data_IF_192441905845
#
_entry.id   IF_192441905845
#
_cell.length_a   1.000
_cell.length_b   1.000
_cell.length_c   1.000
_cell.angle_alpha   90.00
_cell.angle_beta   90.00
_cell.angle_gamma   90.00
#
_symmetry.space_group_name_H-M   'P 1'
#
loop_
_entity.id
_entity.type
_entity.pdbx_description
1 polymer ?
#
# COMPACT_ATOMS: atom_id res chain seq x y z
N UNK A 1 29.88 15.61 5.58
CA UNK A 1 28.76 15.30 5.51
C UNK A 1 27.29 15.45 6.17
N UNK A 2 26.48 15.82 4.62
CA UNK A 2 25.14 16.49 5.47
C UNK A 2 24.43 15.31 4.69
N UNK A 3 23.11 14.48 5.69
CA UNK A 3 22.46 13.78 4.73
C UNK A 3 21.07 14.16 4.33
N UNK A 4 20.88 13.48 3.81
CA UNK A 4 19.46 14.36 2.77
C UNK A 4 18.42 13.02 3.13
N UNK A 5 17.29 13.28 3.87
CA UNK A 5 16.22 12.48 4.75
C UNK A 5 14.95 12.60 4.39
N UNK A 6 14.34 12.69 2.85
CA UNK A 6 13.11 12.85 2.57
C UNK A 6 12.46 12.33 3.74
N UNK A 7 11.17 12.72 3.83
CA UNK A 7 10.01 12.46 4.89
C UNK A 7 8.62 13.02 4.20
N UNK A 8 7.61 11.98 4.92
CA UNK A 8 5.95 12.28 4.36
C UNK A 8 5.71 11.78 5.69
N UNK A 9 3.87 12.27 6.02
CA UNK A 9 3.36 12.41 7.43
C UNK A 9 2.25 11.69 6.93
N UNK A 10 1.42 10.99 8.02
CA UNK A 10 0.49 10.31 7.99
C UNK A 10 -0.78 11.59 9.08
N UNK A 11 -2.18 11.54 8.57
CA UNK A 11 -2.91 12.22 9.96
C UNK A 11 -3.56 11.20 10.94
N UNK A 12 -3.33 11.06 11.61
CA UNK A 12 -3.60 10.37 12.70
C UNK A 12 -3.87 10.59 14.45
N UNK A 13 -3.79 11.89 14.45
CA UNK A 13 -4.45 13.02 15.65
C UNK A 13 -5.54 12.69 16.55
N UNK A 14 -6.66 11.85 15.58
CA UNK A 14 -7.83 11.75 16.31
C UNK A 14 -7.82 10.31 17.13
N UNK A 15 -7.05 9.59 16.36
CA UNK A 15 -6.57 8.91 17.58
C UNK A 15 -5.36 8.57 18.49
N UNK A 16 -4.40 9.04 18.46
CA UNK A 16 -3.27 9.16 19.27
C UNK A 16 -3.37 10.36 20.40
N UNK A 17 -4.52 11.59 19.69
CA UNK A 17 -4.46 12.49 20.31
C UNK A 17 -3.64 13.79 20.27
N UNK A 18 -3.85 15.33 20.02
CA UNK A 18 -3.53 16.23 19.48
C UNK A 18 -2.12 16.18 19.71
N UNK A 19 -1.32 16.08 21.56
CA UNK A 19 -0.33 16.32 21.84
C UNK A 19 0.06 15.15 22.21
N UNK A 20 0.19 14.05 21.11
CA UNK A 20 0.99 12.86 21.44
C UNK A 20 1.27 12.66 20.18
N UNK A 21 2.48 13.01 19.68
CA UNK A 21 2.90 12.75 17.95
C UNK A 21 4.50 12.11 18.32
N UNK A 22 5.14 11.88 17.10
CA UNK A 22 6.69 11.14 17.00
C UNK A 22 7.37 12.33 17.08
N UNK A 23 8.52 11.72 17.99
CA UNK A 23 9.61 12.72 18.35
C UNK A 23 10.70 12.68 17.03
N UNK A 24 12.15 13.26 17.45
CA UNK A 24 13.08 12.61 16.92
C UNK A 24 13.41 11.55 17.26
N UNK A 25 13.44 11.34 18.41
CA UNK A 25 13.88 9.85 18.98
C UNK A 25 13.38 8.73 18.42
N UNK A 26 11.77 8.96 17.72
CA UNK A 26 11.00 7.48 17.49
C UNK A 26 11.83 7.52 16.42
N UNK A 27 12.34 8.79 15.26
CA UNK A 27 12.08 8.36 14.10
C UNK A 27 14.19 7.89 14.09
N UNK A 28 14.62 8.20 14.93
CA UNK A 28 16.14 7.50 15.60
C UNK A 28 15.91 5.93 16.04
N UNK A 29 15.15 5.49 16.28
CA UNK A 29 14.35 3.87 17.10
C UNK A 29 14.03 3.26 15.90
N UNK A 30 13.13 4.06 14.95
CA UNK A 30 12.55 3.28 13.86
C UNK A 30 14.00 2.79 12.97
N UNK A 31 14.61 3.82 12.37
CA UNK A 31 16.23 3.82 11.66
C UNK A 31 16.87 3.00 12.08
N UNK A 32 17.28 1.95 13.66
CA UNK A 32 18.01 1.20 14.23
C UNK A 32 17.34 -0.20 14.68
N UNK A 33 16.10 0.30 14.20
CA UNK A 33 15.13 -1.06 14.37
C UNK A 33 15.22 -1.86 12.63
N UNK A 34 15.87 -0.88 11.97
CA UNK A 34 15.43 -1.27 10.14
C UNK A 34 16.37 -2.45 9.68
N UNK A 35 15.31 -3.65 9.42
CA UNK A 35 15.90 -4.31 8.99
C UNK A 35 15.48 -5.31 7.45
N UNK A 36 15.45 -6.10 7.12
CA UNK A 36 14.60 -7.13 6.10
C UNK A 36 13.78 -7.89 6.60
N UNK A 37 13.65 -8.16 7.55
CA UNK A 37 11.70 -8.77 8.09
C UNK A 37 10.91 -7.11 8.10
N UNK A 38 9.98 -7.40 7.66
CA UNK A 38 9.14 -6.30 7.22
C UNK A 38 7.61 -6.44 8.73
N UNK A 39 7.54 -5.80 9.37
CA UNK A 39 6.23 -6.18 10.33
C UNK A 39 5.58 -5.89 9.70
N UNK A 40 4.54 -6.02 9.53
CA UNK A 40 2.82 -5.25 8.96
C UNK A 40 1.89 -5.35 10.05
N UNK A 41 0.70 -4.81 9.28
CA UNK A 41 -0.25 -4.53 10.70
C UNK A 41 -0.17 -2.98 11.00
N UNK A 42 -0.48 -3.35 12.57
CA UNK A 42 -0.95 -2.07 13.22
C UNK A 42 0.74 -1.81 14.05
N UNK A 43 1.74 -1.67 13.16
CA UNK A 43 3.28 -1.17 13.79
C UNK A 43 3.20 0.34 13.03
N UNK A 44 4.60 0.28 14.10
CA UNK A 44 5.17 2.27 13.10
C UNK A 44 3.68 3.25 12.90
N UNK A 45 4.13 3.46 11.92
CA UNK A 45 3.42 4.71 11.29
C UNK A 45 1.70 3.70 10.95
N UNK A 46 2.08 3.17 11.03
CA UNK A 46 0.47 2.04 10.79
C UNK A 46 -0.42 2.20 12.15
N UNK A 47 0.05 2.57 13.20
CA UNK A 47 -0.56 2.48 14.86
C UNK A 47 -1.78 3.22 14.40
N UNK A 48 -1.49 4.56 14.34
CA UNK A 48 -2.64 5.43 14.09
C UNK A 48 -3.66 4.97 13.09
N UNK A 49 -3.30 4.46 11.92
CA UNK A 49 -3.57 4.53 10.21
C UNK A 49 -4.89 3.85 10.16
N UNK A 50 -6.09 4.78 9.49
CA UNK A 50 -7.29 4.34 8.80
C UNK A 50 -7.24 4.52 7.56
N UNK A 51 -8.48 3.22 6.85
CA UNK A 51 -8.64 2.84 5.57
C UNK A 51 -10.09 3.11 5.09
N UNK A 52 -10.25 4.40 5.39
CA UNK A 52 -11.54 4.66 5.09
C UNK A 52 -12.39 4.16 6.48
N UNK A 53 -13.50 3.46 6.35
CA UNK A 53 -14.30 3.22 7.99
C UNK A 53 -13.63 1.73 8.29
N UNK A 54 -12.19 1.23 7.99
CA UNK A 54 -11.35 0.24 8.78
C UNK A 54 -10.14 0.86 9.29
N UNK A 55 -9.84 -0.36 10.30
CA UNK A 55 -8.55 0.03 11.41
C UNK A 55 -7.32 0.18 9.36
N UNK A 56 -6.32 1.04 9.03
CA UNK A 56 -5.46 0.81 8.16
C UNK A 56 -4.23 0.19 8.76
N UNK A 57 -2.92 -0.13 7.88
CA UNK A 57 -1.82 -0.42 8.58
C UNK A 57 -0.55 -0.20 8.09
N UNK A 58 0.65 -0.95 8.39
CA UNK A 58 2.04 -1.08 7.50
C UNK A 58 1.85 -2.36 6.17
N UNK A 59 1.67 -2.22 5.25
CA UNK A 59 1.70 -3.57 4.41
C UNK A 59 2.93 -3.70 3.36
N UNK A 60 3.20 -4.75 2.99
CA UNK A 60 4.23 -5.23 1.76
C UNK A 60 3.93 -6.18 1.23
N UNK A 61 4.42 -5.93 -0.13
CA UNK A 61 4.39 -7.20 -1.16
C UNK A 61 5.89 -6.60 -2.18
N UNK A 62 6.28 -8.00 -3.13
CA UNK A 62 7.12 -8.15 -3.93
C UNK A 62 6.74 -9.08 -5.40
N UNK A 63 7.49 -8.64 -6.49
CA UNK A 63 7.36 -9.01 -7.63
C UNK A 63 8.54 -9.08 -8.48
N UNK A 64 9.33 -10.60 -8.48
CA UNK A 64 10.31 -10.71 -9.21
C UNK A 64 9.66 -10.45 -11.09
N UNK A 65 10.92 -10.13 -12.06
CA UNK A 65 10.04 -10.08 -13.27
C UNK A 65 11.23 -11.37 -13.65
N UNK A 66 10.60 -11.70 -15.06
CA UNK A 66 11.37 -12.44 -16.16
C UNK A 66 12.91 -12.31 -16.23
N UNK A 67 13.37 -10.53 -15.91
CA UNK A 67 14.38 -10.18 -16.74
C UNK A 67 15.31 -10.49 -15.14
N UNK A 68 15.09 -11.01 -13.63
CA UNK A 68 15.36 -10.95 -12.53
C UNK A 68 15.55 -9.89 -11.70
N UNK A 69 14.74 -9.12 -12.07
CA UNK A 69 14.65 -7.80 -11.70
C UNK A 69 13.37 -8.21 -10.83
N UNK A 70 13.60 -7.45 -8.93
CA UNK A 70 12.56 -7.73 -8.07
C UNK A 70 12.36 -6.41 -8.05
N UNK A 71 11.03 -5.94 -8.15
CA UNK A 71 10.34 -4.58 -7.71
C UNK A 71 9.89 -5.34 -6.26
N UNK A 72 9.43 -4.37 -5.09
CA UNK A 72 8.95 -4.19 -3.80
C UNK A 72 8.02 -2.94 -3.09
N UNK A 73 7.48 -2.92 -2.58
CA UNK A 73 6.51 -1.71 -2.26
C UNK A 73 6.00 -2.05 -0.21
N UNK A 74 6.27 -0.97 0.23
CA UNK A 74 5.91 -1.16 1.76
C UNK A 74 5.13 0.34 1.43
N UNK A 75 3.81 0.12 2.28
CA UNK A 75 2.98 1.39 2.38
C UNK A 75 1.78 1.71 4.12
N UNK A 76 1.92 2.59 4.06
CA UNK A 76 1.43 3.11 5.27
C UNK A 76 0.02 3.43 5.05
N UNK A 77 -0.99 2.67 4.79
CA UNK A 77 -2.27 2.89 4.49
C UNK A 77 -3.16 3.92 5.47
N UNK A 78 -3.43 4.99 5.21
CA UNK A 78 -3.98 6.11 6.09
C UNK A 78 -5.13 6.94 5.11
N UNK A 79 -6.07 6.31 4.18
CA UNK A 79 -6.95 7.10 3.09
C UNK A 79 -8.26 7.11 3.74
N UNK A 80 -8.49 8.69 2.96
CA UNK A 80 -9.61 8.56 3.25
C UNK A 80 -10.73 7.68 2.35
N UNK A 81 -10.42 7.06 1.55
CA UNK A 81 -11.19 5.89 0.39
C UNK A 81 -11.02 4.78 1.24
N UNK A 82 -11.79 3.75 0.73
CA UNK A 82 -11.92 2.65 1.23
C UNK A 82 -11.38 1.70 0.53
N UNK A 83 -10.40 0.69 0.99
CA UNK A 83 -9.26 -0.32 0.65
C UNK A 83 -10.50 -1.51 -0.05
N UNK A 84 -11.59 -1.74 0.48
CA UNK A 84 -12.86 -2.96 0.30
C UNK A 84 -13.84 -2.13 -0.31
N UNK A 85 -15.12 -2.72 -1.03
CA UNK A 85 -16.41 -1.68 -1.26
C UNK A 85 -16.67 -2.22 -0.11
N UNK A 86 -17.42 -1.25 0.60
CA UNK A 86 -18.55 -1.62 1.72
C UNK A 86 -19.64 -2.19 1.29
N UNK A 87 -20.16 -2.54 -0.11
CA UNK A 87 -21.07 -2.90 -0.58
C UNK A 87 -21.21 -4.53 -0.44
N UNK A 88 -19.80 -5.08 -0.79
CA UNK A 88 -19.61 -6.73 -0.97
C UNK A 88 -18.94 -6.90 0.33
N UNK A 89 -18.02 -6.41 1.17
CA UNK A 89 -16.90 -6.32 1.64
C UNK A 89 -15.33 -7.12 1.32
N UNK A 90 -15.60 -7.21 -0.53
CA UNK A 90 -14.52 -7.79 -1.02
C UNK A 90 -13.43 -6.14 -1.44
N UNK A 91 -12.04 -6.43 -2.01
CA UNK A 91 -11.53 -5.80 -2.17
C UNK A 91 -11.86 -5.09 -3.95
N UNK A 92 -11.73 -3.81 -4.16
CA UNK A 92 -11.69 -3.52 -5.86
C UNK A 92 -10.97 -4.27 -6.81
N UNK A 93 -10.17 -4.81 -6.16
CA UNK A 93 -9.68 -5.50 -7.57
C UNK A 93 -9.56 -6.98 -7.12
N UNK A 94 -11.02 -7.20 -8.44
CA UNK A 94 -11.11 -9.31 -7.95
C UNK A 94 -9.74 -9.79 -8.19
N UNK A 95 -8.42 -10.07 -9.09
CA UNK A 95 -7.63 -10.27 -8.65
C UNK A 95 -6.65 -10.75 -7.21
N UNK A 96 -7.36 -9.53 -6.42
CA UNK A 96 -6.74 -9.52 -4.99
C UNK A 96 -7.52 -10.49 -4.13
N UNK A 97 -8.67 -10.98 -4.47
CA UNK A 97 -9.89 -11.87 -3.83
C UNK A 97 -9.41 -13.20 -3.72
N UNK A 98 -8.71 -13.48 -4.89
CA UNK A 98 -7.94 -14.79 -4.75
C UNK A 98 -6.64 -14.95 -4.57
N UNK A 99 -6.21 -13.70 -4.63
CA UNK A 99 -4.54 -13.98 -4.61
C UNK A 99 -4.40 -13.90 -2.40
N UNK A 100 -5.79 -13.27 -2.49
CA UNK A 100 -5.60 -13.22 -0.54
C UNK A 100 -6.39 -14.65 0.05
N UNK A 101 -6.74 -15.32 -0.98
CA UNK A 101 -7.61 -16.13 -0.70
C UNK A 101 -9.03 -16.06 0.25
N UNK A 102 -9.61 -14.53 -0.09
CA UNK A 102 -10.73 -14.00 0.16
C UNK A 102 -12.33 -14.90 -0.62
N UNK A 103 -13.45 -14.84 0.33
CA UNK A 103 -14.37 -15.09 -0.39
C UNK A 103 -15.74 -14.21 -0.10
N UNK A 104 -16.41 -14.02 -0.65
CA UNK A 104 -17.11 -13.49 -0.51
C UNK A 104 -18.35 -13.04 1.63
N UNK A 105 -18.30 -12.66 2.05
CA UNK A 105 -19.12 -12.63 3.75
C UNK A 105 -20.25 -12.41 3.76
N UNK A 106 -21.04 -13.18 4.54
CA UNK A 106 -22.77 -13.18 4.67
C UNK A 106 -22.88 -11.88 4.41
N UNK A 107 -24.07 -11.95 3.67
CA UNK A 107 -24.84 -10.35 3.55
C UNK A 107 -25.13 -9.01 4.92
N UNK A 108 -25.10 -9.95 6.19
CA UNK A 108 -25.05 -9.86 7.38
C UNK A 108 -24.01 -8.49 7.99
N UNK A 109 -22.92 -9.15 7.12
CA UNK A 109 -21.25 -9.09 8.09
C UNK A 109 -21.19 -7.31 6.58
N UNK A 110 -21.76 -7.46 5.54
CA UNK A 110 -21.47 -6.86 4.60
C UNK A 110 -22.26 -5.31 4.80
N UNK A 111 -23.43 -5.91 5.03
CA UNK A 111 -24.21 -4.76 5.17
C UNK A 111 -23.90 -4.30 6.69
N UNK A 112 -23.44 -4.73 7.73
CA UNK A 112 -22.92 -4.21 9.24
C UNK A 112 -21.75 -3.21 9.00
N UNK A 113 -20.83 -3.58 7.56
CA UNK A 113 -20.06 -2.75 7.05
C UNK A 113 -20.50 -1.33 6.63
N UNK A 114 -21.33 -1.76 5.91
CA UNK A 114 -22.03 -0.51 4.83
C UNK A 114 -22.52 0.87 6.20
N UNK A 115 -23.13 0.11 7.27
CA UNK A 115 -23.52 0.99 8.26
C UNK A 115 -23.02 1.56 9.30
N UNK A 116 -21.21 1.64 9.10
CA UNK A 116 -20.50 1.84 9.94
C UNK A 116 -20.71 3.37 9.63
N UNK A 117 -20.49 4.78 10.59
CA UNK A 117 -20.83 5.94 10.33
C UNK A 117 -19.08 6.50 9.35
N UNK A 118 -19.28 7.09 8.74
CA UNK A 118 -18.59 7.42 7.77
C UNK A 118 -17.68 8.58 8.24
N UNK A 119 -17.04 8.63 9.91
CA UNK A 119 -16.50 9.84 10.44
C UNK A 119 -15.63 10.64 9.50
N UNK A 120 -15.97 11.64 9.20
CA UNK A 120 -15.47 12.67 8.54
C UNK A 120 -14.25 12.98 9.04
N UNK A 121 -13.02 12.25 8.83
CA UNK A 121 -11.31 12.73 9.29
C UNK A 121 -10.78 14.31 8.16
N UNK A 122 -10.60 14.74 9.18
CA UNK A 122 -10.54 16.51 7.93
C UNK A 122 -9.02 15.92 7.10
N UNK A 123 -8.02 15.06 7.02
CA UNK A 123 -7.04 14.92 6.41
C UNK A 123 -6.59 13.36 6.72
N UNK A 124 -6.29 13.02 5.50
CA UNK A 124 -5.85 11.14 5.62
C UNK A 124 -4.44 11.45 4.62
N UNK A 125 -3.57 10.54 4.70
CA UNK A 125 -2.36 10.32 3.67
C UNK A 125 -1.88 9.12 3.39
N UNK A 126 -1.98 8.25 2.58
CA UNK A 126 -1.32 6.96 2.44
C UNK A 126 0.39 7.03 1.59
N UNK A 127 1.23 6.55 2.22
CA UNK A 127 2.39 6.75 2.17
C UNK A 127 3.30 5.31 1.49
N UNK A 128 3.61 5.73 0.35
CA UNK A 128 4.24 4.48 -0.11
C UNK A 128 5.82 4.50 -0.57
N UNK A 129 6.29 3.50 -0.67
CA UNK A 129 7.80 3.52 -1.07
C UNK A 129 7.58 2.46 -1.97
N UNK A 130 8.34 2.24 -2.90
CA UNK A 130 8.33 1.36 -3.92
C UNK A 130 10.05 1.20 -3.93
N UNK A 131 10.68 0.01 -4.06
CA UNK A 131 12.33 -0.35 -4.35
C UNK A 131 12.72 -1.05 -5.45
N UNK A 132 13.32 -1.24 -6.07
CA UNK A 132 13.58 -2.07 -7.51
C UNK A 132 15.46 -2.69 -7.65
N UNK A 133 15.77 -3.51 -7.56
CA UNK A 133 17.34 -3.61 -7.49
C UNK A 133 17.95 -3.45 -8.87
N UNK A 134 16.78 -3.17 -9.72
CA UNK A 134 17.23 -2.36 -10.71
C UNK A 134 18.09 -1.20 -11.36
N UNK A 135 19.18 -1.54 -12.01
CA UNK A 135 19.81 0.13 -12.29
C UNK A 135 18.66 0.88 -13.23
N UNK A 136 18.49 2.37 -12.45
CA UNK A 136 17.42 3.22 -12.82
C UNK A 136 18.05 4.42 -12.78
N UNK A 137 17.71 5.66 -13.57
CA UNK A 137 18.10 7.19 -13.30
C UNK A 137 17.60 7.28 -12.56
N UNK A 138 17.49 9.10 -11.83
CA UNK A 138 16.43 9.73 -11.18
C UNK A 138 15.58 9.95 -12.18
N UNK A 139 15.27 10.05 -13.42
CA UNK A 139 14.22 10.40 -13.75
C UNK A 139 13.53 9.15 -14.13
N UNK A 140 13.91 7.99 -14.22
CA UNK A 140 12.98 6.87 -14.39
C UNK A 140 12.41 6.48 -13.21
N UNK A 141 13.17 6.49 -11.67
CA UNK A 141 12.72 6.40 -10.66
C UNK A 141 11.34 7.23 -10.09
N UNK A 142 11.48 8.64 -10.66
CA UNK A 142 10.63 9.58 -10.53
C UNK A 142 9.31 8.51 -11.54
N UNK A 143 9.20 8.49 -12.81
CA UNK A 143 8.56 7.77 -13.42
C UNK A 143 7.62 6.66 -12.87
N UNK A 144 8.50 5.42 -12.36
CA UNK A 144 8.08 4.56 -11.28
C UNK A 144 7.34 4.85 -10.16
N UNK A 145 7.35 5.56 -9.47
CA UNK A 145 6.71 6.42 -8.85
C UNK A 145 5.91 6.87 -8.70
N UNK A 146 5.44 8.11 -9.79
CA UNK A 146 4.41 8.39 -10.86
C UNK A 146 3.42 6.67 -11.24
N UNK A 147 3.85 5.82 -11.96
CA UNK A 147 3.18 4.45 -11.84
C UNK A 147 2.44 4.14 -10.78
N UNK A 148 3.67 3.98 -9.82
CA UNK A 148 3.00 3.47 -8.36
C UNK A 148 1.51 4.00 -7.98
N UNK A 149 1.61 4.72 -7.86
CA UNK A 149 0.01 5.90 -7.75
C UNK A 149 -0.81 5.14 -8.53
N UNK A 150 -1.10 4.59 -9.52
CA UNK A 150 -2.00 3.64 -10.44
C UNK A 150 -2.33 2.40 -9.60
N UNK A 151 -1.56 1.97 -8.62
CA UNK A 151 -1.73 0.98 -7.53
C UNK A 151 -2.70 1.52 -6.50
N UNK A 152 -2.02 2.60 -6.26
CA UNK A 152 -3.28 3.85 -5.01
C UNK A 152 -4.87 3.61 -5.43
N UNK A 153 -4.74 4.25 -6.89
CA UNK A 153 -6.02 4.03 -7.16
C UNK A 153 -6.77 3.23 -7.74
N UNK A 154 -6.21 2.50 -7.85
CA UNK A 154 -7.14 0.68 -8.43
C UNK A 154 -7.13 0.17 -6.95
N UNK A 155 -6.23 0.13 -6.06
CA UNK A 155 -6.67 -0.23 -3.82
C UNK A 155 -7.69 0.64 -3.61
N UNK A 156 -7.34 1.69 -3.47
CA UNK A 156 -8.33 2.78 -3.05
C UNK A 156 -9.68 3.48 -3.36
N UNK A 157 -11.08 3.69 -3.09
CA UNK A 157 -11.63 4.32 -3.67
C UNK A 157 -12.33 5.34 -2.31
N UNK A 158 -12.65 6.96 -2.95
CA UNK A 158 -11.80 7.43 -3.58
C UNK A 158 -10.14 7.73 -2.97
N UNK A 159 -9.47 7.49 -4.25
CA UNK A 159 -8.10 7.70 -3.47
C UNK A 159 -7.70 9.15 -4.42
N UNK A 160 -6.22 9.83 -3.43
CA UNK A 160 -6.24 11.24 -4.07
C UNK A 160 -7.32 12.30 -4.23
N UNK A 161 -7.87 12.27 -3.20
CA UNK A 161 -8.76 13.17 -2.80
C UNK A 161 -8.44 14.36 -2.20
N UNK A 162 -8.68 15.86 -2.69
CA UNK A 162 -8.25 17.20 -1.66
C UNK A 162 -7.85 17.31 0.12
N UNK A 163 -8.28 15.76 0.71
CA UNK A 163 -7.98 16.04 2.04
C UNK A 163 -7.35 14.49 2.01
N UNK A 164 -6.53 13.69 1.05
CA UNK A 164 -5.29 12.45 0.92
C UNK A 164 -4.15 13.85 0.68
N UNK A 165 -2.97 13.30 1.24
CA UNK A 165 -1.40 13.76 1.11
C UNK A 165 -0.64 12.79 0.40
N UNK A 166 -1.44 11.69 -0.46
CA UNK A 166 -0.95 10.41 -0.87
C UNK A 166 0.29 10.70 -1.01
N UNK A 167 1.35 10.31 -0.73
CA UNK A 167 3.11 10.11 -1.08
C UNK A 167 3.34 8.74 -1.84
N UNK A 168 4.31 8.81 -3.07
CA UNK A 168 5.22 7.52 -3.36
C UNK A 168 6.34 8.12 -3.55
N UNK A 169 7.79 7.48 -2.69
CA UNK A 169 8.92 7.46 -3.09
C UNK A 169 9.49 6.30 -3.70
N UNK A 170 10.07 6.02 -4.40
CA UNK A 170 11.28 5.41 -5.34
C UNK A 170 12.53 5.37 -5.15
N UNK A 171 12.91 4.33 -4.78
CA UNK A 171 14.47 3.69 -5.18
C UNK A 171 14.96 2.68 -6.10
N UNK A 172 16.11 2.99 -6.36
CA UNK A 172 16.60 1.90 -7.36
C UNK A 172 18.08 1.53 -6.85
N UNK A 173 18.27 0.41 -6.20
CA UNK A 173 19.34 -0.22 -5.62
C UNK A 173 20.45 -0.36 -6.81
N UNK A 174 20.35 -0.49 -7.72
CA UNK A 174 21.55 -0.69 -9.02
C UNK A 174 21.68 -2.31 -8.78
N UNK A 175 21.66 -2.88 -8.38
CA UNK A 175 22.02 -4.18 -8.76
C UNK A 175 21.83 -5.30 -9.39
N UNK A 176 20.74 -5.14 -10.35
CA UNK A 176 20.87 -5.83 -11.62
C UNK A 176 20.64 -4.68 -12.60
N UNK A 177 20.94 -5.09 -13.89
CA UNK A 177 21.51 -4.37 -15.07
C UNK A 177 20.84 -5.25 -15.96
N UNK A 178 19.91 -4.59 -16.90
CA UNK A 178 19.14 -5.15 -17.81
C UNK A 178 19.41 -4.44 -19.27
N UNK A 179 19.97 -5.24 -20.22
CA UNK A 179 20.17 -4.45 -21.40
C UNK A 179 19.29 -4.04 -21.75
N UNK A 180 19.14 -2.48 -22.68
CA UNK A 180 18.25 -2.53 -23.62
C UNK A 180 17.80 -2.79 -24.55
N UNK A 181 16.13 -3.07 -24.44
CA UNK A 181 15.36 -3.93 -25.74
C UNK A 181 16.23 -3.17 -27.29
N UNK A 182 17.00 -3.92 -28.02
CA UNK A 182 17.78 -4.07 -29.29
C UNK A 182 16.55 -3.26 -30.20
N UNK A 183 15.23 -3.53 -30.05
CA UNK A 183 13.86 -3.36 -31.18
C UNK A 183 13.61 -1.69 -30.89
N UNK A 184 14.40 -1.00 -29.58
CA UNK A 184 13.57 -0.17 -29.51
C UNK A 184 13.99 1.32 -30.12
N UNK A 185 13.08 2.03 -30.78
CA UNK A 185 13.63 3.53 -31.48
C UNK A 185 14.36 4.17 -31.05
N UNK A 186 15.64 4.34 -31.46
CA UNK A 186 16.80 5.31 -31.33
C UNK A 186 16.11 7.06 -30.81
N UNK A 187 14.89 6.86 -31.21
CA UNK A 187 14.61 8.17 -30.43
C UNK A 187 14.38 8.29 -28.74
N UNK A 188 13.61 6.57 -28.77
CA UNK A 188 13.56 6.88 -27.35
C UNK A 188 14.68 6.64 -26.11
N UNK A 189 14.36 6.26 -24.80
CA UNK A 189 15.54 6.60 -23.37
C UNK A 189 15.17 5.31 -23.80
N UNK A 190 17.06 4.56 -23.48
CA UNK A 190 17.41 3.33 -23.54
C UNK A 190 16.75 2.44 -22.39
N UNK A 191 15.85 3.40 -21.26
CA UNK A 191 15.54 2.66 -20.11
C UNK A 191 13.83 2.69 -20.40
N UNK A 192 13.70 2.85 -21.99
CA UNK A 192 12.05 2.44 -21.52
C UNK A 192 11.33 1.81 -21.46
N UNK A 193 12.14 0.59 -22.26
CA UNK A 193 11.49 -0.86 -21.52
C UNK A 193 11.47 -1.25 -20.31
N UNK A 194 12.22 -0.80 -19.38
CA UNK A 194 12.88 -1.08 -18.27
C UNK A 194 12.15 -0.40 -17.58
N UNK A 195 11.72 0.97 -17.44
CA UNK A 195 10.57 1.60 -16.41
C UNK A 195 9.15 1.12 -16.98
N UNK A 196 8.73 0.82 -17.85
CA UNK A 196 7.60 0.45 -17.84
C UNK A 196 7.03 -0.99 -17.44
N UNK A 197 8.24 -1.81 -17.33
CA UNK A 197 8.02 -2.62 -16.89
C UNK A 197 8.51 -3.11 -15.30
N UNK A 198 9.16 -1.86 -14.80
CA UNK A 198 8.81 -1.96 -13.56
C UNK A 198 7.64 -1.35 -12.74
N UNK A 199 7.31 -0.14 -13.38
CA UNK A 199 6.45 0.51 -13.32
C UNK A 199 5.32 0.22 -13.31
N UNK A 200 5.20 -0.66 -14.09
CA UNK A 200 3.48 -1.89 -14.13
C UNK A 200 4.04 -2.84 -12.72
N UNK A 201 4.56 -3.49 -12.54
CA UNK A 201 4.96 -4.03 -11.17
C UNK A 201 4.86 -3.16 -9.80
N UNK A 202 5.24 -2.24 -10.04
CA UNK A 202 5.65 -1.10 -9.02
C UNK A 202 3.81 -0.65 -8.60
N UNK A 203 2.90 -0.44 -9.46
CA UNK A 203 1.45 -0.28 -9.22
C UNK A 203 0.96 -1.38 -8.79
N UNK A 204 1.16 -2.38 -9.46
CA UNK A 204 0.97 -3.82 -8.63
C UNK A 204 1.32 -4.07 -7.37
N UNK A 205 2.78 -4.25 -7.34
CA UNK A 205 3.08 -4.21 -5.59
C UNK A 205 2.44 -3.39 -4.82
N UNK A 206 2.51 -2.17 -4.93
CA UNK A 206 1.87 -1.29 -4.46
C UNK A 206 0.54 -1.67 -3.85
N UNK A 207 -0.34 -2.05 -5.03
CA UNK A 207 -2.10 -2.22 -4.68
C UNK A 207 -2.44 -3.77 -3.52
N UNK A 208 -0.73 -4.67 -3.98
CA UNK A 208 -0.86 -5.71 -3.01
C UNK A 208 -0.42 -5.48 -1.60
N UNK A 209 0.54 -4.26 -1.60
CA UNK A 209 0.82 -4.24 -0.45
C UNK A 209 -0.72 -3.26 0.65
N UNK A 210 -1.24 -2.38 -0.07
CA UNK A 210 -2.09 -1.76 0.36
C UNK A 210 -3.44 -2.81 1.26
N UNK A 211 -3.83 -3.89 0.22
CA UNK A 211 -5.05 -4.81 0.77
C UNK A 211 -4.08 -5.43 1.60
N UNK A 212 -3.04 -5.89 1.75
CA UNK A 212 -2.08 -6.72 2.38
C UNK A 212 -1.94 -5.70 4.12
N UNK A 213 -1.47 -4.85 4.23
CA UNK A 213 -1.76 -3.92 5.01
C UNK A 213 -3.24 -3.23 6.26
N UNK A 214 -4.49 -3.47 5.01
CA UNK A 214 -5.51 -3.33 6.12
C UNK A 214 -5.89 -4.94 6.40
N UNK A 215 -5.07 -5.94 5.68
CA UNK A 215 -5.71 -7.43 6.78
C UNK A 215 -4.70 -8.08 7.85
N UNK A 216 -3.70 -6.76 7.65
CA UNK A 216 -2.81 -7.40 8.71
C UNK A 216 -3.13 -6.55 9.86
N UNK A 217 -4.15 -5.90 9.81
CA UNK A 217 -4.25 -4.43 10.55
C UNK A 217 -5.28 -5.25 12.15
N UNK A 218 -4.66 -4.96 12.93
CA UNK A 218 -5.33 -5.12 14.72
C UNK A 218 -5.83 -3.72 14.83
N UNK A 219 -7.76 -4.08 15.46
CA UNK A 219 -8.31 -2.91 15.90
C UNK A 219 -7.61 -2.31 16.82
N UNK A 220 -7.50 -0.90 16.85
CA UNK A 220 -6.98 0.27 17.77
C UNK A 220 -7.94 1.21 17.75
N UNK A 221 -8.15 1.81 19.07
CA UNK A 221 -9.08 3.45 19.83
C UNK A 221 -10.51 2.81 19.27
N UNK A 222 -11.06 1.79 19.23
CA UNK A 222 -12.32 1.32 18.58
C UNK A 222 -12.84 1.46 17.16
N UNK A 223 -11.33 1.24 16.46
CA UNK A 223 -11.91 1.30 14.90
C UNK A 223 -11.27 -0.42 14.58
N UNK A 224 -12.51 -0.48 14.03
CA UNK A 224 -12.42 -2.05 13.88
C UNK A 224 -11.51 -2.26 12.26
N UNK A 225 -11.02 -3.76 12.61
CA UNK A 225 -10.55 -4.21 11.66
C UNK A 225 -11.09 -4.88 10.64
N UNK A 226 -10.47 -5.28 9.03
CA UNK A 226 -11.00 -5.94 7.86
C UNK A 226 -11.74 -7.24 8.86
N UNK A 227 -10.87 -7.77 9.15
CA UNK A 227 -10.85 -9.22 9.98
C UNK A 227 -11.88 -9.23 10.91
N UNK A 228 -12.32 -8.22 12.07
CA UNK A 228 -12.89 -8.62 12.98
C UNK A 228 -14.92 -8.10 12.39
N UNK A 229 -14.64 -6.99 11.21
CA UNK A 229 -16.04 -6.73 10.66
C UNK A 229 -16.36 -7.54 9.68
N UNK A 230 -15.01 -8.54 8.99
CA UNK A 230 -15.74 -9.47 7.70
C UNK A 230 -15.47 -10.98 8.41
N UNK A 231 -15.29 -11.34 9.43
CA UNK A 231 -14.35 -12.52 9.63
C UNK A 231 -14.73 -13.67 8.47
N UNK A 232 -16.42 -13.96 8.14
CA UNK A 232 -16.71 -14.69 6.72
C UNK A 232 -16.02 -14.67 5.66
N UNK A 233 -15.08 -13.23 5.60
CA UNK A 233 -13.96 -13.27 4.03
C UNK A 233 -13.26 -14.27 4.45
N UNK A 234 -12.98 -15.30 5.07
CA UNK A 234 -11.47 -15.68 5.33
C UNK A 234 -12.41 -17.50 5.70
N UNK A 235 -13.32 -17.35 5.19
CA UNK A 235 -13.92 -19.05 5.21
C UNK A 235 -13.56 -19.79 3.88
N UNK A 236 -13.50 -21.07 4.08
CA UNK A 236 -12.73 -22.08 3.17
C UNK A 236 -14.26 -21.97 2.21
N UNK A 237 -13.96 -21.97 0.77
CA UNK A 237 -14.75 -21.78 -0.04
C UNK A 237 -15.70 -23.29 -0.46
N UNK A 238 -16.52 -23.13 -0.40
CA UNK A 238 -17.52 -24.41 -0.34
C UNK A 238 -17.33 -24.97 -1.74
N UNK A 239 -16.35 -26.18 -1.75
CA UNK A 239 -16.34 -26.74 -2.60
C UNK A 239 -17.70 -26.77 -3.68
N UNK A 240 -17.42 -26.07 -5.02
CA UNK A 240 -18.37 -26.06 -5.51
C UNK A 240 -19.23 -27.43 -6.45
N UNK A 241 -19.94 -28.10 -5.80
CA UNK A 241 -21.12 -29.41 -6.57
C UNK A 241 -20.85 -28.94 -7.97
N UNK A 242 -20.22 -29.78 -8.57
CA UNK A 242 -20.70 -30.10 -9.99
C UNK A 242 -20.91 -28.72 -11.21
#
# INVERSE_FOLDING_TARGET
MVPIVPAAVIFDLPVGGWNCRPGADFGYLACDAAGTDVATGTVGAGVGARAGLLKGGVGTASITLPSGVTVGAVVVVNSVGNVVDPATGLPWMAELIDEFELTKPPAEQAEALAQLPTEASPMNTTIGVVATDAVLSPAACRRVAIAAHDGLARSIRPAHTPLDGDTVFALATGAVEVPPDPGLPAALSPETGLVSAVGAAAGDCLARAVLAGVIAAAPVAGIPSYRAMLPGAFGTRAEGNG
#
